data_IF_221003428387
#
_entry.id   IF_221003428387
#
_cell.length_a   1.000
_cell.length_b   1.000
_cell.length_c   1.000
_cell.angle_alpha   90.00
_cell.angle_beta   90.00
_cell.angle_gamma   90.00
#
_symmetry.space_group_name_H-M   'P 1'
#
loop_
_entity.id
_entity.type
_entity.pdbx_description
1 polymer ?
#
# COMPACT_ATOMS: atom_id res chain seq x y z
N UNK A 1 18.80 3.90 -16.08
CA UNK A 1 19.30 2.04 -16.23
C UNK A 1 17.90 1.50 -15.09
N UNK A 2 16.25 2.38 -14.59
CA UNK A 2 15.82 1.64 -14.12
C UNK A 2 14.15 1.19 -15.24
N UNK A 3 14.89 1.34 -16.49
CA UNK A 3 13.80 1.11 -17.32
C UNK A 3 14.18 -0.92 -17.74
N UNK A 4 15.39 -1.20 -17.61
CA UNK A 4 15.85 -2.53 -17.92
C UNK A 4 15.63 -3.35 -17.06
N UNK A 5 15.44 -2.83 -15.79
CA UNK A 5 14.58 -3.87 -14.43
C UNK A 5 12.84 -4.62 -14.58
N UNK A 6 12.39 -3.56 -15.69
CA UNK A 6 11.18 -4.21 -16.00
C UNK A 6 11.08 -4.89 -17.36
N UNK A 7 12.10 -5.20 -18.07
CA UNK A 7 12.20 -5.20 -19.55
C UNK A 7 11.66 -7.03 -19.36
N UNK A 8 10.57 -7.85 -19.94
CA UNK A 8 10.01 -8.95 -19.27
C UNK A 8 9.46 -9.71 -18.64
N UNK A 9 9.33 -8.79 -17.49
CA UNK A 9 8.22 -8.81 -16.42
C UNK A 9 7.26 -9.06 -17.10
N UNK A 10 6.04 -8.57 -17.53
CA UNK A 10 5.06 -9.50 -18.12
C UNK A 10 4.29 -10.18 -18.65
N UNK A 11 5.41 -10.65 -19.20
CA UNK A 11 5.84 -11.98 -20.08
C UNK A 11 5.94 -13.39 -18.76
N UNK A 12 6.68 -12.79 -17.77
CA UNK A 12 7.04 -13.39 -16.27
C UNK A 12 6.43 -14.07 -15.64
N UNK A 13 5.26 -12.57 -15.62
CA UNK A 13 3.95 -12.85 -14.70
C UNK A 13 3.20 -14.06 -15.68
N UNK A 14 2.94 -14.13 -17.07
CA UNK A 14 1.79 -14.66 -17.71
C UNK A 14 2.29 -16.22 -17.79
N UNK A 15 3.30 -16.39 -17.85
CA UNK A 15 4.74 -17.24 -17.54
C UNK A 15 4.23 -17.96 -16.35
N UNK A 16 4.17 -17.70 -15.33
CA UNK A 16 3.78 -17.71 -13.68
C UNK A 16 2.62 -18.26 -13.64
N UNK A 17 1.27 -17.28 -14.14
CA UNK A 17 0.57 -17.59 -14.22
C UNK A 17 -0.49 -19.08 -15.04
N UNK A 18 0.62 -19.30 -16.12
CA UNK A 18 0.42 -21.03 -16.94
C UNK A 18 0.85 -21.79 -16.51
N UNK A 19 1.84 -21.87 -15.21
CA UNK A 19 2.73 -23.01 -14.16
C UNK A 19 1.45 -23.59 -13.93
N UNK A 20 1.91 -24.74 -13.38
CA UNK A 20 0.87 -26.03 -13.10
C UNK A 20 0.84 -25.95 -11.59
N UNK A 21 1.06 -24.77 -10.74
CA UNK A 21 0.87 -24.47 -9.63
C UNK A 21 0.72 -22.93 -9.54
N UNK A 22 0.43 -22.51 -10.90
CA UNK A 22 -0.17 -20.94 -10.40
C UNK A 22 -1.47 -20.32 -9.57
N UNK A 23 -2.58 -21.41 -9.26
CA UNK A 23 -3.24 -21.12 -8.40
C UNK A 23 -2.78 -21.30 -6.84
N UNK A 24 -1.86 -21.93 -6.63
CA UNK A 24 -1.22 -21.61 -5.15
C UNK A 24 -0.29 -21.07 -4.69
N UNK A 25 -0.20 -20.38 -5.78
CA UNK A 25 0.61 -18.65 -5.07
C UNK A 25 -0.75 -18.14 -4.75
N UNK A 26 0.13 -17.46 -3.33
CA UNK A 26 -0.99 -16.65 -2.00
C UNK A 26 -1.59 -15.45 -2.86
N UNK A 27 -2.84 -15.12 -2.89
CA UNK A 27 -3.45 -14.01 -3.71
C UNK A 27 -3.73 -13.78 -5.17
N UNK A 28 -3.35 -15.14 -6.06
CA UNK A 28 -3.93 -15.50 -7.28
C UNK A 28 -5.13 -15.58 -7.26
N UNK A 29 -5.85 -16.17 -6.49
CA UNK A 29 -7.81 -16.31 -6.74
C UNK A 29 -7.92 -14.73 -6.74
N UNK A 30 -6.75 -13.74 -6.11
CA UNK A 30 -7.42 -12.19 -6.05
C UNK A 30 -7.51 -11.72 -7.56
N UNK A 31 -6.20 -11.70 -7.81
CA UNK A 31 -5.55 -10.60 -9.15
C UNK A 31 -5.53 -11.54 -9.97
N UNK A 32 -5.82 -13.01 -10.24
CA UNK A 32 -6.07 -13.86 -11.30
C UNK A 32 -4.99 -13.64 -12.38
N UNK A 33 -3.95 -12.89 -11.82
CA UNK A 33 -2.62 -12.94 -12.58
C UNK A 33 -3.13 -12.03 -13.90
N UNK A 34 -3.79 -11.48 -14.15
CA UNK A 34 -4.42 -10.24 -14.34
C UNK A 34 -3.08 -8.64 -14.52
N UNK A 35 -2.73 -8.15 -15.45
CA UNK A 35 -2.08 -7.11 -15.38
C UNK A 35 -2.72 -6.39 -16.72
N UNK A 36 -2.68 -4.87 -15.62
CA UNK A 36 -3.90 -3.85 -16.48
C UNK A 36 -2.61 -3.56 -17.81
N UNK A 37 -3.16 -2.67 -19.07
CA UNK A 37 -2.54 -2.20 -19.95
C UNK A 37 -1.47 -1.10 -19.46
N UNK A 38 -0.18 -0.67 -19.76
CA UNK A 38 0.83 -0.01 -18.83
C UNK A 38 -0.27 1.67 -20.04
N UNK A 39 0.47 2.77 -18.64
CA UNK A 39 -0.09 3.56 -19.24
C UNK A 39 0.72 4.77 -20.59
N UNK A 40 -0.01 5.59 -21.49
CA UNK A 40 1.09 5.70 -22.48
C UNK A 40 1.60 6.87 -21.52
N UNK A 41 2.70 7.60 -22.24
CA UNK A 41 3.70 8.91 -21.69
C UNK A 41 2.76 10.03 -21.83
N UNK A 42 1.61 10.37 -22.61
CA UNK A 42 0.69 11.26 -22.02
C UNK A 42 -0.13 11.26 -20.88
N UNK A 43 -0.97 10.17 -20.38
CA UNK A 43 -1.75 9.59 -19.39
C UNK A 43 -0.94 9.52 -17.85
N UNK A 44 0.28 9.58 -18.19
CA UNK A 44 1.15 9.50 -16.71
C UNK A 44 1.57 11.06 -16.69
N UNK A 45 1.83 11.84 -17.60
CA UNK A 45 1.87 13.19 -17.37
C UNK A 45 0.71 14.28 -17.22
N UNK A 46 -0.61 13.77 -17.51
CA UNK A 46 -1.71 13.70 -17.24
C UNK A 46 -2.21 13.46 -15.81
N UNK A 47 -1.67 11.97 -15.06
CA UNK A 47 -2.30 12.16 -13.67
C UNK A 47 -0.97 12.76 -13.04
N UNK A 48 0.24 12.87 -13.13
CA UNK A 48 1.05 13.71 -12.26
C UNK A 48 0.96 15.37 -11.87
N UNK A 49 0.27 15.67 -13.37
CA UNK A 49 -0.50 17.00 -13.48
C UNK A 49 -1.40 17.16 -12.74
N UNK A 50 -2.38 16.60 -12.12
CA UNK A 50 -3.36 16.34 -11.69
C UNK A 50 -3.42 16.22 -9.93
N UNK A 51 -2.24 15.18 -9.34
CA UNK A 51 -1.84 15.33 -8.44
C UNK A 51 -0.66 16.50 -7.88
N UNK A 52 -0.28 16.86 -8.54
CA UNK A 52 0.80 18.41 -8.98
C UNK A 52 2.18 17.77 -8.11
N UNK A 53 2.35 16.46 -8.64
CA UNK A 53 3.84 15.51 -8.23
C UNK A 53 4.39 14.83 -8.96
N UNK A 54 5.23 14.17 -9.08
CA UNK A 54 6.01 13.78 -10.53
C UNK A 54 6.31 12.47 -9.36
N UNK A 55 6.06 11.03 -9.69
CA UNK A 55 5.44 10.10 -9.19
C UNK A 55 7.49 9.21 -9.14
N UNK A 56 7.35 8.25 -7.94
CA UNK A 56 8.55 7.39 -8.22
C UNK A 56 9.30 6.90 -8.72
N UNK A 57 10.19 7.18 -9.24
CA UNK A 57 11.10 6.62 -11.14
C UNK A 57 11.06 5.61 -11.10
N UNK A 58 11.15 4.22 -10.03
CA UNK A 58 10.76 3.15 -10.45
C UNK A 58 9.23 2.75 -10.55
N UNK A 59 8.27 3.43 -9.95
CA UNK A 59 7.10 3.08 -9.81
C UNK A 59 6.46 3.84 -11.71
N UNK A 60 7.13 4.92 -11.74
CA UNK A 60 6.81 5.68 -13.09
C UNK A 60 7.35 4.26 -14.21
N UNK A 61 8.06 4.06 -14.29
CA UNK A 61 8.75 3.29 -15.18
C UNK A 61 7.62 1.81 -15.31
N UNK A 62 7.50 1.33 -14.29
CA UNK A 62 6.32 0.03 -14.04
C UNK A 62 4.98 0.66 -15.06
N UNK A 63 4.47 1.72 -14.61
CA UNK A 63 2.86 2.34 -14.89
C UNK A 63 3.29 2.04 -16.08
N UNK A 64 4.48 2.92 -17.04
CA UNK A 64 4.61 2.61 -18.61
C UNK A 64 5.15 1.41 -19.41
N UNK A 65 5.53 0.29 -18.63
CA UNK A 65 6.42 -1.12 -19.16
C UNK A 65 5.63 -1.84 -18.90
N UNK A 66 5.15 -2.01 -17.43
CA UNK A 66 4.63 -2.95 -17.14
C UNK A 66 2.77 -3.26 -17.01
N UNK A 67 2.45 -2.59 -16.54
CA UNK A 67 1.05 -2.24 -16.61
C UNK A 67 0.68 -0.91 -15.26
N UNK A 68 -0.72 -0.67 -15.31
CA UNK A 68 -1.36 0.54 -15.13
C UNK A 68 -1.86 -0.26 -13.35
N UNK A 69 -1.39 -1.75 -12.92
CA UNK A 69 -1.63 -2.58 -11.91
C UNK A 69 -1.83 -4.02 -12.25
N UNK A 70 -2.79 -4.49 -11.22
CA UNK A 70 -3.26 -5.77 -11.78
C UNK A 70 -2.34 -6.97 -10.84
N UNK A 71 -2.03 -8.12 -11.38
CA UNK A 71 -0.90 -8.88 -10.67
C UNK A 71 -0.04 -8.29 -9.83
N UNK A 72 0.57 -8.96 -8.81
CA UNK A 72 1.13 -8.12 -7.57
C UNK A 72 1.06 -8.75 -6.47
N UNK A 73 2.32 -8.49 -5.38
CA UNK A 73 2.06 -8.51 -3.74
C UNK A 73 0.92 -9.04 -3.31
N UNK A 74 0.31 -10.23 -2.96
CA UNK A 74 -0.83 -10.40 -2.23
C UNK A 74 -1.82 -10.51 -3.11
N UNK A 75 -2.77 -9.46 -2.51
CA UNK A 75 -4.04 -9.41 -3.48
C UNK A 75 -4.25 -8.68 -4.95
N UNK A 76 -2.80 -7.88 -5.07
CA UNK A 76 -2.35 -7.24 -6.17
C UNK A 76 -2.56 -6.15 -5.85
N UNK A 77 -1.38 -5.27 -7.09
CA UNK A 77 -1.53 -4.05 -7.00
C UNK A 77 -2.39 -2.93 -7.30
N UNK A 78 -2.48 -2.40 -6.48
CA UNK A 78 -4.11 -1.64 -7.04
C UNK A 78 -4.32 -0.43 -8.26
N UNK A 79 -4.84 -0.51 -9.11
CA UNK A 79 -4.96 -0.26 -10.39
C UNK A 79 -5.12 1.30 -10.19
N UNK A 80 -3.98 2.17 -10.97
CA UNK A 80 -5.08 3.48 -11.25
C UNK A 80 -5.41 3.82 -12.64
N UNK A 81 -6.74 4.12 -12.79
CA UNK A 81 -7.36 4.17 -13.50
C UNK A 81 -8.36 5.66 -13.91
N UNK A 82 -8.62 6.33 -15.03
CA UNK A 82 -9.05 7.11 -14.79
C UNK A 82 -11.27 7.03 -14.88
N UNK A 83 -11.14 7.87 -14.00
CA UNK A 83 -12.71 7.62 -14.01
C UNK A 83 -13.20 9.08 -13.98
N UNK A 84 -14.68 8.88 -14.95
CA UNK A 84 -15.19 10.28 -14.87
C UNK A 84 -14.28 11.55 -15.01
N UNK A 85 -12.94 11.44 -15.90
CA UNK A 85 -12.12 12.58 -16.21
C UNK A 85 -11.25 12.82 -14.84
N UNK A 86 -11.08 11.85 -14.37
CA UNK A 86 -10.38 11.87 -12.78
C UNK A 86 -9.47 10.80 -12.86
N UNK A 87 -8.20 10.46 -12.62
CA UNK A 87 -7.23 9.76 -12.51
C UNK A 87 -7.34 9.69 -10.76
N UNK A 88 -7.48 8.39 -10.40
CA UNK A 88 -7.25 7.89 -8.92
C UNK A 88 -6.68 6.61 -9.15
N UNK A 89 -6.13 6.15 -7.88
CA UNK A 89 -5.94 4.73 -7.27
C UNK A 89 -7.21 3.95 -7.02
N UNK A 90 -7.93 2.93 -7.50
CA UNK A 90 -8.76 1.63 -6.88
C UNK A 90 -8.41 0.48 -6.06
N UNK A 91 -9.08 0.66 -4.94
CA UNK A 91 -8.69 -0.60 -4.32
C UNK A 91 -9.43 -0.24 -2.73
N UNK A 92 -9.05 -1.46 -1.92
CA UNK A 92 -9.41 -1.22 -0.35
C UNK A 92 -8.34 -0.14 0.05
N UNK A 93 -9.11 0.86 0.89
CA UNK A 93 -7.63 2.20 1.29
C UNK A 93 -7.49 3.42 0.31
N UNK A 94 -8.31 2.97 -0.85
CA UNK A 94 -8.10 4.33 -1.45
C UNK A 94 -9.12 5.58 -1.22
N UNK A 95 -9.80 5.89 -0.05
CA UNK A 95 -10.69 6.43 0.55
C UNK A 95 -9.59 7.08 1.44
N UNK A 96 -8.66 6.37 2.02
CA UNK A 96 -7.70 6.79 3.24
C UNK A 96 -6.27 7.91 2.47
N UNK A 97 -6.80 8.00 1.09
CA UNK A 97 -5.60 8.91 0.36
C UNK A 97 -6.36 10.13 0.31
N UNK A 98 -5.49 10.74 1.09
CA UNK A 98 -6.40 12.42 0.04
C UNK A 98 -4.87 12.85 -1.18
N UNK A 99 -5.55 12.66 -2.54
CA UNK A 99 -5.12 12.98 -3.51
C UNK A 99 -4.16 14.26 -3.58
N UNK A 100 -5.06 15.32 -2.94
CA UNK A 100 -4.96 16.96 -3.19
C UNK A 100 -3.57 17.17 -2.17
N UNK A 101 -3.32 16.26 -1.29
CA UNK A 101 -1.84 16.67 -0.51
C UNK A 101 -1.23 15.57 -0.95
N UNK A 102 -1.12 14.90 -2.06
CA UNK A 102 0.24 13.74 -2.50
C UNK A 102 1.76 14.22 -2.78
N UNK A 103 1.64 15.72 -3.26
CA UNK A 103 2.61 16.86 -3.21
C UNK A 103 3.41 17.02 -1.54
N UNK A 104 2.38 16.83 -0.41
CA UNK A 104 3.17 17.10 0.86
C UNK A 104 4.36 16.09 1.21
N UNK A 105 4.82 16.62 1.73
CA UNK A 105 6.08 15.53 2.33
C UNK A 105 5.51 14.67 3.18
N UNK A 106 5.90 13.38 2.73
CA UNK A 106 5.29 12.05 3.81
C UNK A 106 6.22 12.28 5.07
N UNK A 107 5.39 11.98 6.46
CA UNK A 107 5.99 12.60 7.82
C UNK A 107 6.96 11.48 7.81
N UNK A 108 8.51 11.97 8.67
CA UNK A 108 9.46 10.84 8.66
C UNK A 108 9.09 10.61 10.49
N UNK A 109 8.12 11.13 11.23
CA UNK A 109 7.71 10.50 12.29
C UNK A 109 6.76 10.10 12.26
N UNK A 110 6.13 8.96 13.07
CA UNK A 110 4.79 8.82 13.47
C UNK A 110 4.04 9.90 14.41
N UNK A 111 2.81 9.42 15.15
CA UNK A 111 2.12 10.28 16.34
C UNK A 111 3.46 10.48 17.64
N UNK A 112 3.36 11.02 18.49
CA UNK A 112 3.86 11.61 19.87
C UNK A 112 3.99 10.38 20.17
N UNK A 113 5.09 9.44 21.04
CA UNK A 113 4.74 8.59 22.01
C UNK A 113 4.04 9.00 22.90
N UNK A 114 4.32 10.01 23.40
CA UNK A 114 3.93 10.43 25.01
C UNK A 114 2.56 10.40 24.79
N UNK A 115 2.01 11.46 23.77
CA UNK A 115 0.61 11.21 24.16
C UNK A 115 -0.29 9.91 22.97
N UNK A 116 0.59 8.79 22.86
CA UNK A 116 -0.03 7.61 22.81
C UNK A 116 0.06 6.52 24.04
N UNK A 117 1.07 6.82 24.63
CA UNK A 117 1.01 6.22 25.89
C UNK A 117 0.15 6.26 26.90
N UNK A 118 -0.12 8.29 27.01
CA UNK A 118 -1.19 8.81 27.64
C UNK A 118 -2.47 8.23 26.99
N UNK A 119 -2.83 8.24 25.97
CA UNK A 119 -4.11 7.60 25.32
C UNK A 119 -4.27 6.27 25.60
N UNK A 120 -3.27 5.64 25.58
CA UNK A 120 -3.68 4.18 26.15
C UNK A 120 -3.87 4.09 27.80
N UNK A 121 -2.95 4.80 28.15
CA UNK A 121 -3.34 4.38 29.74
C UNK A 121 -5.05 5.26 30.33
N UNK A 122 -5.67 5.75 29.48
CA UNK A 122 -7.05 6.31 29.76
C UNK A 122 -7.60 5.20 29.13
N UNK A 123 -7.23 4.16 28.18
CA UNK A 123 -8.27 2.81 27.48
C UNK A 123 -9.46 2.57 28.97
N UNK A 124 -10.22 2.41 28.83
CA UNK A 124 -11.68 2.09 29.94
C UNK A 124 -11.39 0.71 30.28
N UNK A 125 -11.77 0.41 31.21
CA UNK A 125 -11.66 -0.93 31.70
C UNK A 125 -13.27 -1.52 32.07
N UNK A 126 -13.85 -2.81 31.62
CA UNK A 126 -15.18 -3.00 32.26
C UNK A 126 -14.99 -3.69 33.11
N UNK A 127 -13.94 -3.21 34.26
CA UNK A 127 -14.45 -3.08 35.86
C UNK A 127 -14.70 -1.95 36.30
N UNK A 128 -14.57 -0.96 35.75
CA UNK A 128 -14.51 0.34 36.26
C UNK A 128 -15.92 1.03 36.36
N UNK A 129 -17.13 0.10 35.69
CA UNK A 129 -18.58 0.47 34.99
C UNK A 129 -19.23 -0.45 35.78
N UNK A 130 -20.60 0.17 35.86
CA UNK A 130 -21.54 -0.55 36.66
C UNK A 130 -22.24 -1.34 35.58
N UNK A 131 -22.39 -0.41 34.40
CA UNK A 131 -23.14 -0.70 33.55
C UNK A 131 -22.74 -0.75 32.16
N UNK A 132 -22.94 -2.14 31.36
CA UNK A 132 -22.08 -2.29 29.84
C UNK A 132 -22.48 -1.08 29.17
N UNK A 133 -23.35 -0.48 29.09
CA UNK A 133 -23.99 1.08 28.39
C UNK A 133 -23.05 1.98 28.56
N UNK A 134 -22.21 2.38 29.75
CA UNK A 134 -21.69 3.52 30.26
C UNK A 134 -20.18 3.00 29.78
N UNK A 135 -19.88 2.03 30.08
CA UNK A 135 -18.94 0.89 28.93
C UNK A 135 -18.78 1.56 27.88
N UNK A 136 -19.61 0.88 27.24
CA UNK A 136 -19.59 1.40 25.44
C UNK A 136 -19.37 2.27 24.75
N UNK A 137 -19.98 3.31 25.46
CA UNK A 137 -19.95 4.73 25.68
C UNK A 137 -18.56 5.33 25.62
N UNK A 138 -18.27 4.74 26.86
CA UNK A 138 -16.46 5.32 27.34
C UNK A 138 -15.35 4.50 25.99
N UNK A 139 -15.96 3.48 25.65
CA UNK A 139 -14.58 3.02 24.78
C UNK A 139 -14.64 3.75 23.13
N UNK A 140 -16.17 3.60 22.73
CA UNK A 140 -16.05 4.66 21.50
C UNK A 140 -15.81 5.85 21.60
N UNK A 141 -15.71 6.97 22.96
CA UNK A 141 -14.93 7.79 22.76
C UNK A 141 -13.78 7.56 23.12
N UNK A 142 -12.95 6.51 23.55
CA UNK A 142 -11.67 6.83 23.67
C UNK A 142 -11.12 6.08 22.51
N UNK A 143 -12.01 5.25 21.78
CA UNK A 143 -11.63 4.90 19.90
C UNK A 143 -11.65 6.25 19.32
N UNK A 144 -12.31 7.11 19.49
CA UNK A 144 -12.77 8.32 18.55
C UNK A 144 -11.18 9.05 19.03
N UNK A 145 -10.72 9.36 20.03
CA UNK A 145 -9.62 9.99 20.64
C UNK A 145 -8.54 8.84 19.65
N UNK A 146 -8.20 7.92 20.24
CA UNK A 146 -7.79 6.86 19.29
C UNK A 146 -7.06 6.92 18.28
N UNK A 147 -8.13 6.74 17.28
CA UNK A 147 -8.64 7.13 15.66
C UNK A 147 -7.79 8.45 15.18
N UNK A 148 -8.17 9.35 15.99
CA UNK A 148 -7.70 10.95 16.01
C UNK A 148 -6.69 11.18 15.68
N UNK A 149 -5.69 10.95 16.60
CA UNK A 149 -4.08 10.25 16.41
C UNK A 149 -3.56 9.23 15.67
N UNK A 150 -4.10 7.91 16.12
CA UNK A 150 -3.29 7.33 14.62
C UNK A 150 -3.75 6.97 13.19
N UNK A 151 -5.19 7.83 13.04
CA UNK A 151 -5.79 7.61 11.64
C UNK A 151 -6.03 8.40 11.14
N UNK A 152 -5.63 10.16 11.59
CA UNK A 152 -5.32 11.43 11.13
C UNK A 152 -5.02 11.39 9.77
N UNK A 153 -5.70 12.09 8.87
CA UNK A 153 -5.41 12.35 7.26
C UNK A 153 -3.94 12.73 7.33
N UNK A 154 -3.63 13.70 8.12
CA UNK A 154 -1.78 14.37 7.40
C UNK A 154 -1.37 12.71 8.13
N UNK A 155 -1.16 12.09 8.57
CA UNK A 155 0.06 10.16 8.78
C UNK A 155 0.03 9.93 7.61
N UNK A 156 -0.75 10.25 6.50
CA UNK A 156 -0.62 9.57 5.23
C UNK A 156 -0.55 10.17 3.70
N UNK A 157 -0.21 12.36 4.18
CA UNK A 157 0.07 12.89 2.79
C UNK A 157 0.88 12.32 2.54
N UNK A 158 1.11 12.69 1.17
CA UNK A 158 2.39 12.21 0.36
C UNK A 158 2.80 10.67 -0.04
N UNK A 159 1.82 9.81 0.42
CA UNK A 159 1.43 8.58 0.01
C UNK A 159 0.40 8.01 -0.18
N UNK A 160 0.47 6.81 -1.22
CA UNK A 160 -0.52 5.97 -1.96
C UNK A 160 -0.61 4.57 -1.25
N UNK A 161 -1.87 4.07 -0.76
CA UNK A 161 -2.06 3.15 -0.86
C UNK A 161 -2.21 2.37 -2.02
N UNK A 162 -0.90 0.73 -2.10
CA UNK A 162 -1.01 0.20 -3.61
C UNK A 162 -1.40 -1.31 -3.82
N UNK A 163 -1.42 -2.26 -2.08
CA UNK A 163 -2.35 -3.32 -1.99
C UNK A 163 -2.97 -3.54 -1.02
N UNK A 164 -3.36 -4.58 -0.77
CA UNK A 164 -4.23 -5.14 1.10
C UNK A 164 -3.11 -6.61 0.55
N UNK A 165 -3.09 -6.98 1.95
CA UNK A 165 -2.94 -8.03 2.50
C UNK A 165 -3.85 -8.97 3.33
N UNK A 166 -5.17 -8.41 3.41
CA UNK A 166 -6.12 -9.15 3.84
C UNK A 166 -6.23 -8.57 5.13
N UNK A 167 -7.24 -8.83 6.34
CA UNK A 167 -7.02 -7.91 7.60
C UNK A 167 -7.34 -6.80 7.91
N UNK A 168 -7.53 -5.89 6.89
CA UNK A 168 -7.27 -4.60 7.19
C UNK A 168 -5.86 -4.19 6.69
N UNK A 169 -4.49 -5.46 6.88
CA UNK A 169 -3.71 -4.36 6.23
C UNK A 169 -3.01 -4.55 5.16
N UNK A 170 -2.70 -3.06 4.45
CA UNK A 170 -2.16 -2.43 3.72
C UNK A 170 -0.47 -2.20 3.50
N UNK A 171 -0.54 -1.83 2.01
CA UNK A 171 1.24 -1.79 1.67
C UNK A 171 0.92 -0.48 1.48
N UNK A 172 1.83 0.58 1.68
CA UNK A 172 2.00 2.29 1.14
C UNK A 172 3.19 2.67 -0.02
N UNK A 173 3.13 3.38 -1.04
CA UNK A 173 3.76 3.54 -1.66
C UNK A 173 4.10 4.75 -0.89
N UNK A 174 5.31 5.86 -0.19
CA UNK A 174 5.71 6.65 -0.64
C UNK A 174 5.96 8.06 -1.49
N UNK A 175 4.96 9.15 -2.38
CA UNK A 175 5.47 9.51 -3.54
C UNK A 175 6.15 10.72 -2.90
N UNK A 176 6.21 11.68 -1.83
CA UNK A 176 6.81 12.60 -1.70
C UNK A 176 7.67 12.45 -0.10
N UNK A 177 8.44 13.65 0.25
CA UNK A 177 9.64 13.55 0.91
C UNK A 177 10.73 12.78 1.34
N UNK A 178 11.24 12.59 2.18
CA UNK A 178 12.40 11.82 2.76
C UNK A 178 12.32 10.42 2.22
N UNK A 179 11.08 9.58 2.39
CA UNK A 179 11.00 8.45 1.92
C UNK A 179 10.75 7.74 0.89
N UNK A 180 10.55 8.89 -0.09
CA UNK A 180 10.35 8.82 -1.53
C UNK A 180 10.96 7.20 -2.09
N UNK A 181 9.87 6.61 -2.38
CA UNK A 181 9.43 5.59 -3.54
C UNK A 181 10.12 4.17 -2.32
N UNK A 182 9.77 4.21 -1.44
CA UNK A 182 9.85 3.55 -0.27
C UNK A 182 8.30 2.29 -0.31
N UNK A 183 8.24 1.52 0.58
CA UNK A 183 7.40 0.44 1.19
C UNK A 183 7.18 0.71 2.33
N UNK A 184 5.84 1.08 2.46
CA UNK A 184 5.57 0.76 4.20
C UNK A 184 4.20 -0.15 4.60
N UNK A 185 4.87 -0.73 5.15
CA UNK A 185 3.39 -1.70 5.87
C UNK A 185 2.57 -0.65 7.04
N UNK A 186 1.14 -0.75 7.16
CA UNK A 186 0.16 -0.77 7.85
C UNK A 186 -0.33 -1.33 8.75
N UNK A 187 -0.14 -1.72 9.48
CA UNK A 187 -0.39 -2.32 10.66
C UNK A 187 -1.54 -1.78 11.11
N UNK A 188 -2.26 -0.68 11.55
CA UNK A 188 -2.66 -0.26 12.35
C UNK A 188 -3.78 -0.39 13.17
N UNK A 189 -4.57 -1.67 12.24
CA UNK A 189 -5.23 -2.08 12.71
C UNK A 189 -5.44 -3.47 13.76
N UNK A 190 -3.94 -4.00 14.13
CA UNK A 190 -3.29 -4.39 14.73
C UNK A 190 -2.52 -3.84 16.35
N UNK A 191 -2.73 -2.71 16.27
CA UNK A 191 -2.25 -1.46 17.14
C UNK A 191 -1.02 -1.65 16.83
N UNK A 192 -0.08 -1.76 15.65
CA UNK A 192 1.31 -1.32 14.98
C UNK A 192 0.89 -0.58 14.17
N UNK A 193 2.26 0.75 14.42
CA UNK A 193 2.49 1.73 13.54
C UNK A 193 3.07 1.75 12.41
N UNK A 194 2.45 2.19 11.17
CA UNK A 194 2.70 2.60 9.80
C UNK A 194 4.43 2.53 10.09
N UNK A 195 5.08 1.71 9.61
CA UNK A 195 6.48 1.14 9.47
C UNK A 195 7.05 0.79 8.03
N UNK A 196 8.51 1.38 7.98
CA UNK A 196 8.67 1.24 6.35
C UNK A 196 8.92 -0.33 6.12
N UNK A 197 8.99 -1.16 5.02
CA UNK A 197 9.07 -2.35 4.96
C UNK A 197 10.28 -2.84 4.72
N UNK A 198 11.50 -3.60 5.40
CA UNK A 198 12.76 -3.56 5.53
C UNK A 198 13.45 -4.79 4.96
N UNK A 199 13.93 -4.97 3.97
CA UNK A 199 14.82 -5.70 3.63
C UNK A 199 15.53 -6.79 4.23
N UNK A 200 16.30 -8.38 4.33
CA UNK A 200 16.94 -8.53 5.24
C UNK A 200 17.97 -8.32 5.34
N UNK A 201 18.66 -6.72 5.48
CA UNK A 201 19.66 -6.24 6.02
C UNK A 201 19.03 -4.99 6.96
N UNK A 202 17.76 -4.88 6.85
CA UNK A 202 16.71 -4.18 7.61
C UNK A 202 17.04 -2.74 7.08
N UNK A 203 17.31 -2.49 5.23
CA UNK A 203 17.12 -1.38 4.76
C UNK A 203 15.64 -1.63 4.35
N UNK A 204 15.22 -0.32 3.61
CA UNK A 204 13.55 0.14 3.64
C UNK A 204 13.69 -0.40 2.10
N UNK A 205 12.58 -1.11 1.80
CA UNK A 205 12.59 -2.01 0.09
C UNK A 205 11.75 -0.76 -0.86
N UNK A 206 12.10 -0.82 -1.97
CA UNK A 206 11.63 0.26 -2.87
C UNK A 206 10.91 -0.05 -3.89
N UNK A 207 9.89 0.22 -4.21
CA UNK A 207 8.73 -0.48 -5.08
C UNK A 207 9.33 -1.20 -5.87
N UNK A 208 10.64 -1.09 -6.78
CA UNK A 208 11.09 -1.98 -7.63
C UNK A 208 11.52 -3.74 -6.91
N UNK A 209 12.36 -3.49 -5.99
CA UNK A 209 12.32 -4.58 -5.51
C UNK A 209 10.81 -5.28 -4.42
N UNK A 210 10.50 -4.47 -4.06
CA UNK A 210 8.76 -5.16 -3.66
C UNK A 210 8.31 -6.14 -4.98
N UNK A 211 8.11 -5.57 -5.69
CA UNK A 211 7.40 -6.22 -7.56
C UNK A 211 8.67 -7.21 -7.37
N UNK A 212 9.70 -6.99 -7.48
CA UNK A 212 9.74 -8.24 -8.47
C UNK A 212 10.68 -9.44 -7.51
N UNK A 213 10.70 -9.19 -6.33
CA UNK A 213 10.95 -10.37 -5.11
C UNK A 213 9.55 -11.13 -4.98
N UNK A 214 8.34 -10.55 -5.15
CA UNK A 214 7.12 -11.21 -5.07
C UNK A 214 7.05 -12.22 -6.14
N UNK A 215 7.46 -11.45 -7.29
CA UNK A 215 7.56 -12.55 -8.87
C UNK A 215 8.42 -13.79 -9.20
N UNK A 216 9.45 -13.50 -8.43
CA UNK A 216 10.81 -14.38 -7.78
C UNK A 216 10.21 -15.32 -7.17
N UNK A 217 9.00 -15.05 -6.47
CA UNK A 217 8.79 -16.17 -4.89
C UNK A 217 7.37 -16.49 -5.74
N UNK A 218 6.85 -16.35 -6.58
CA UNK A 218 5.25 -16.67 -7.21
C UNK A 218 5.92 -17.53 -8.54
N UNK A 219 6.96 -16.83 -9.06
CA UNK A 219 7.52 -17.72 -10.25
C UNK A 219 7.89 -19.29 -9.07
N UNK A 220 8.68 -19.27 -8.39
CA UNK A 220 9.35 -21.18 -7.95
C UNK A 220 7.87 -21.53 -7.64
N UNK A 221 6.90 -20.88 -6.71
CA UNK A 221 5.71 -21.41 -6.74
C UNK A 221 4.92 -22.23 -7.40
N UNK A 222 4.56 -21.49 -8.39
CA UNK A 222 4.09 -21.61 -9.86
C UNK A 222 4.74 -22.60 -10.53
N UNK A 223 5.72 -22.60 -10.59
CA UNK A 223 6.36 -23.15 -11.96
C UNK A 223 7.11 -24.50 -11.01
N UNK A 224 6.84 -24.71 -10.00
CA UNK A 224 6.91 -26.17 -9.29
C UNK A 224 6.40 -27.45 -9.22
N UNK A 225 6.72 -28.26 -9.89
CA UNK A 225 6.18 -29.46 -10.33
C UNK A 225 5.05 -29.77 -9.08
N UNK A 226 4.15 -30.29 -8.73
CA UNK A 226 2.96 -30.88 -7.81
C UNK A 226 3.79 -31.93 -7.52
#
# INVERSE_FOLDING_TARGET
>A
MTDQQWVGVRQRVEAAAAGPAGSKVFGALGHKWVVEDPLTQGELAELEAQTGVRLPEEYRAFLLHVGAGGAGPAYGLFPVRRAQGRWRWEGDGAEMVDLARLAEPFPDRGPDPALLEELLAQCPEEEDFDAVEDFDAAMEAWDERWGAVTFAPERTVGAIVISHLGCAQREWLIISGSHRGTIWSDCRVDDVDLAPLLDENGTPVRFARWYTDWLEKAEHTALSAP
#
